data_IF_148983755258
#
_entry.id   IF_148983755258
#
_cell.length_a   1.000
_cell.length_b   1.000
_cell.length_c   1.000
_cell.angle_alpha   90.00
_cell.angle_beta   90.00
_cell.angle_gamma   90.00
#
_symmetry.space_group_name_H-M   'P 1'
#
loop_
_entity.id
_entity.type
_entity.pdbx_description
1 polymer ?
#
# COMPACT_ATOMS: atom_id res chain seq x y z
N UNK A 1 -50.80 -8.30 -5.34
CA UNK A 1 -49.41 -8.56 -4.35
C UNK A 1 -48.41 -7.54 -4.54
N UNK A 2 -48.72 -6.16 -4.78
CA UNK A 2 -47.72 -4.95 -4.81
C UNK A 2 -46.36 -5.68 -4.33
N UNK A 3 -45.35 -5.68 -4.92
CA UNK A 3 -43.93 -5.60 -3.95
C UNK A 3 -43.45 -4.51 -4.22
N UNK A 4 -44.15 -3.35 -3.33
CA UNK A 4 -43.41 -2.20 -3.38
C UNK A 4 -41.93 -1.94 -3.08
N UNK A 5 -41.13 -1.71 -4.09
CA UNK A 5 -39.75 -1.75 -4.53
C UNK A 5 -39.65 -0.37 -3.84
N UNK A 6 -39.36 0.04 -2.31
CA UNK A 6 -39.07 1.28 -2.01
C UNK A 6 -37.42 1.19 -2.27
N UNK A 7 -37.42 1.76 -3.42
CA UNK A 7 -36.35 2.43 -4.26
C UNK A 7 -36.32 4.28 -2.90
N UNK A 8 -35.18 3.92 -2.01
CA UNK A 8 -34.71 5.10 -1.30
C UNK A 8 -34.06 5.98 -2.32
N UNK A 9 -35.24 6.72 -3.19
CA UNK A 9 -34.72 8.00 -3.60
C UNK A 9 -34.50 8.90 -2.43
N UNK A 10 -32.66 8.55 -2.63
CA UNK A 10 -31.78 9.69 -1.99
C UNK A 10 -32.13 10.72 -2.71
N UNK A 11 -32.44 11.85 -2.77
CA UNK A 11 -32.62 12.60 -3.21
C UNK A 11 -31.64 13.18 -3.02
N UNK A 12 -30.46 13.12 -3.28
CA UNK A 12 -29.05 14.06 -3.98
C UNK A 12 -29.53 15.70 -3.32
N UNK A 13 -29.50 15.55 -2.05
CA UNK A 13 -29.33 17.25 -1.82
C UNK A 13 -28.31 17.38 -1.92
N UNK A 14 -27.75 18.65 -2.25
CA UNK A 14 -26.77 19.42 -3.61
C UNK A 14 -25.59 19.18 -2.93
N UNK A 15 -25.49 18.58 -1.57
CA UNK A 15 -24.08 19.13 -1.02
C UNK A 15 -23.49 17.65 0.01
N UNK A 16 -24.27 16.75 -0.09
CA UNK A 16 -23.76 15.54 0.42
C UNK A 16 -22.85 14.11 0.37
N UNK A 17 -21.81 14.28 -0.76
CA UNK A 17 -21.39 13.22 -0.85
C UNK A 17 -19.97 13.72 -1.38
N UNK A 18 -18.88 13.48 -1.17
CA UNK A 18 -17.32 13.69 -1.40
C UNK A 18 -17.45 13.62 -2.83
N UNK A 19 -16.36 14.64 -3.62
CA UNK A 19 -16.33 14.53 -5.14
C UNK A 19 -18.39 14.40 -6.15
N UNK A 20 -18.94 15.25 -5.45
CA UNK A 20 -20.10 15.61 -6.08
C UNK A 20 -19.48 16.36 -7.15
N UNK A 21 -19.33 17.52 -7.25
CA UNK A 21 -18.40 18.56 -8.15
C UNK A 21 -17.56 17.39 -9.23
N UNK A 22 -16.88 16.40 -9.01
CA UNK A 22 -16.15 15.80 -9.69
C UNK A 22 -17.12 14.94 -10.71
N UNK A 23 -17.99 14.53 -9.99
CA UNK A 23 -19.11 13.65 -11.38
C UNK A 23 -20.05 14.69 -11.75
N UNK A 24 -20.33 15.85 -11.31
CA UNK A 24 -20.71 16.15 -12.25
C UNK A 24 -20.09 17.20 -13.48
N UNK A 25 -19.48 17.25 -13.11
CA UNK A 25 -18.21 18.14 -14.73
C UNK A 25 -17.43 16.70 -15.71
N UNK A 26 -17.61 15.28 -15.25
CA UNK A 26 -17.23 14.61 -16.01
C UNK A 26 -17.60 13.34 -15.98
N UNK A 27 -18.89 13.28 -15.66
CA UNK A 27 -19.91 11.94 -16.12
C UNK A 27 -20.09 11.76 -17.16
N UNK A 28 -20.42 12.90 -18.00
CA UNK A 28 -20.62 12.65 -19.50
C UNK A 28 -19.56 13.30 -20.65
N UNK A 29 -18.27 13.80 -19.39
CA UNK A 29 -17.10 14.09 -20.76
C UNK A 29 -16.40 13.20 -21.53
N UNK A 30 -16.75 11.99 -21.36
CA UNK A 30 -15.84 11.08 -22.27
C UNK A 30 -14.90 10.69 -21.69
N UNK A 31 -13.77 10.51 -22.57
CA UNK A 31 -12.45 10.15 -22.19
C UNK A 31 -11.79 11.99 -21.93
N UNK A 32 -11.48 11.98 -20.86
CA UNK A 32 -10.76 13.78 -19.91
C UNK A 32 -9.19 13.22 -19.30
N UNK A 33 -8.38 13.58 -20.12
CA UNK A 33 -7.35 14.42 -19.87
C UNK A 33 -6.92 14.79 -18.19
N UNK A 34 -7.91 15.24 -17.82
CA UNK A 34 -7.83 15.02 -16.29
C UNK A 34 -7.70 14.05 -15.17
N UNK A 35 -8.54 12.91 -15.68
CA UNK A 35 -8.93 11.18 -14.82
C UNK A 35 -7.85 10.68 -15.57
N UNK A 36 -7.23 10.77 -16.76
CA UNK A 36 -6.67 9.96 -17.32
C UNK A 36 -5.38 10.28 -17.00
N UNK A 37 -4.19 11.43 -16.74
CA UNK A 37 -3.17 11.46 -16.46
C UNK A 37 -3.17 11.07 -14.99
N UNK A 38 -3.83 11.33 -13.61
CA UNK A 38 -3.58 10.66 -12.98
C UNK A 38 -3.78 9.41 -13.06
N UNK A 39 -4.51 8.13 -13.50
CA UNK A 39 -4.77 7.20 -13.56
C UNK A 39 -3.64 6.22 -14.75
N UNK A 40 -2.91 6.97 -15.21
CA UNK A 40 -1.35 6.55 -15.94
C UNK A 40 -0.66 6.70 -15.27
N UNK A 41 -0.27 7.88 -14.68
CA UNK A 41 1.17 7.86 -13.15
C UNK A 41 1.22 6.95 -12.10
N UNK A 42 -0.37 6.79 -11.74
CA UNK A 42 -0.39 5.76 -10.63
C UNK A 42 0.40 4.44 -11.78
N UNK A 43 -0.28 4.03 -12.65
CA UNK A 43 0.04 2.73 -13.20
C UNK A 43 1.63 2.71 -13.71
N UNK A 44 2.29 3.91 -14.11
CA UNK A 44 3.87 3.96 -14.42
C UNK A 44 4.46 3.46 -13.49
N UNK A 45 4.02 3.81 -11.65
CA UNK A 45 5.00 3.66 -10.94
C UNK A 45 4.61 2.21 -10.01
N UNK A 46 3.05 1.74 -10.95
CA UNK A 46 2.43 0.46 -9.86
C UNK A 46 3.25 -0.58 -10.70
N UNK A 47 2.85 -1.05 -11.97
CA UNK A 47 3.73 -1.75 -12.91
C UNK A 47 5.04 -2.39 -12.85
N UNK A 48 5.89 -1.33 -12.77
CA UNK A 48 7.27 -1.55 -12.59
C UNK A 48 7.36 -2.27 -10.57
N UNK A 49 6.62 -1.67 -9.90
CA UNK A 49 6.71 -2.23 -8.37
C UNK A 49 5.94 -3.28 -8.39
N UNK A 50 5.21 -3.98 -8.91
CA UNK A 50 4.14 -4.90 -8.69
C UNK A 50 5.56 -6.28 -9.45
N UNK A 51 6.04 -5.84 -10.39
CA UNK A 51 7.32 -6.62 -10.92
C UNK A 51 8.33 -6.99 -10.06
N UNK A 52 8.69 -5.36 -9.45
CA UNK A 52 9.69 -5.36 -8.65
C UNK A 52 9.72 -6.50 -7.24
N UNK A 53 7.89 -6.17 -6.95
CA UNK A 53 7.69 -7.19 -5.65
C UNK A 53 7.57 -8.18 -5.56
N UNK A 54 7.21 -8.96 -7.10
CA UNK A 54 7.48 -10.37 -7.99
C UNK A 54 8.98 -11.02 -7.96
N UNK A 55 9.91 -10.03 -7.92
CA UNK A 55 11.09 -10.69 -8.31
C UNK A 55 11.58 -10.87 -6.73
N UNK A 56 11.35 -9.84 -5.70
CA UNK A 56 11.98 -9.84 -4.32
C UNK A 56 11.52 -10.86 -3.92
N UNK A 57 9.83 -11.31 -3.92
CA UNK A 57 9.73 -12.17 -3.07
C UNK A 57 9.87 -13.77 -3.84
N UNK A 58 10.15 -14.34 -5.49
CA UNK A 58 10.65 -14.95 -6.01
C UNK A 58 12.13 -15.39 -5.11
N UNK A 59 13.03 -14.19 -5.04
CA UNK A 59 15.02 -14.13 -4.72
C UNK A 59 14.83 -14.64 -3.43
N UNK A 60 13.95 -14.18 -2.53
CA UNK A 60 13.71 -14.32 -1.41
C UNK A 60 13.36 -16.06 -0.88
N UNK A 61 12.30 -16.22 -1.22
CA UNK A 61 12.27 -17.80 -1.08
C UNK A 61 12.99 -18.79 -2.31
N UNK A 62 13.50 -18.65 -3.21
CA UNK A 62 14.87 -19.89 -3.60
C UNK A 62 16.09 -19.50 -3.39
N UNK A 63 16.50 -18.24 -2.82
CA UNK A 63 18.35 -18.15 -1.87
C UNK A 63 17.76 -18.44 -0.40
N UNK A 64 18.45 -19.60 -0.17
CA UNK A 64 18.99 -19.82 1.16
C UNK A 64 19.25 -18.83 1.36
N UNK A 65 20.49 -18.32 1.58
CA UNK A 65 21.15 -16.97 2.28
C UNK A 65 20.27 -15.76 2.51
N UNK A 66 18.96 -15.97 1.98
CA UNK A 66 17.42 -14.76 2.50
C UNK A 66 16.68 -15.29 3.32
N UNK A 67 17.28 -17.04 3.75
CA UNK A 67 16.39 -17.22 5.33
C UNK A 67 16.30 -16.83 5.98
N UNK A 68 15.13 -15.82 6.05
CA UNK A 68 15.61 -15.13 8.16
C UNK A 68 13.71 -14.63 8.19
N UNK A 69 13.90 -14.44 9.20
CA UNK A 69 12.48 -13.46 9.54
C UNK A 69 12.21 -12.30 8.99
N UNK A 70 12.92 -11.32 9.00
CA UNK A 70 12.93 -10.34 8.55
C UNK A 70 12.71 -9.90 6.72
N UNK A 71 13.85 -10.88 6.23
CA UNK A 71 13.39 -11.02 4.72
C UNK A 71 12.00 -11.94 4.27
N UNK A 72 11.58 -13.15 4.65
CA UNK A 72 10.42 -13.37 4.90
C UNK A 72 9.33 -12.32 5.06
N UNK A 73 9.09 -11.54 5.87
CA UNK A 73 8.40 -10.61 6.68
C UNK A 73 8.29 -9.51 5.30
N UNK A 74 9.52 -9.25 4.90
CA UNK A 74 10.03 -8.16 3.37
C UNK A 74 9.47 -8.58 2.56
N UNK A 75 8.89 -9.94 1.90
CA UNK A 75 8.35 -10.95 1.23
C UNK A 75 7.03 -10.71 1.32
N UNK A 76 6.75 -10.93 2.55
CA UNK A 76 4.99 -11.12 2.70
C UNK A 76 4.35 -9.58 2.57
N UNK A 77 5.32 -8.42 2.83
CA UNK A 77 4.94 -7.29 2.53
C UNK A 77 4.67 -6.77 1.22
N UNK A 78 5.58 -6.99 0.44
CA UNK A 78 5.56 -7.09 -1.00
C UNK A 78 4.49 -8.08 -1.51
N UNK A 79 4.18 -8.96 -0.92
CA UNK A 79 3.00 -9.60 -1.82
C UNK A 79 1.91 -9.11 -1.49
N UNK A 80 1.45 -8.21 -0.09
CA UNK A 80 0.51 -7.09 -0.06
C UNK A 80 0.22 -6.05 -0.78
N UNK A 81 1.76 -5.15 -1.05
CA UNK A 81 1.91 -4.28 -1.79
C UNK A 81 1.16 -4.55 -3.33
N UNK A 82 1.64 -5.59 -4.00
CA UNK A 82 1.12 -5.77 -5.14
C UNK A 82 -0.45 -6.15 -5.62
N UNK A 83 -1.12 -6.46 -4.29
CA UNK A 83 -2.56 -6.82 -4.17
C UNK A 83 -2.93 -5.31 -3.74
N UNK A 84 -2.24 -4.56 -3.40
CA UNK A 84 -2.67 -2.44 -3.12
C UNK A 84 -2.49 -1.92 -4.24
N UNK A 85 -1.55 -2.68 -5.04
CA UNK A 85 -1.15 -1.57 -6.29
C UNK A 85 -1.84 -2.07 -7.66
N UNK A 86 -2.61 -3.45 -7.84
CA UNK A 86 -3.32 -3.96 -8.74
C UNK A 86 -4.98 -3.01 -8.73
N UNK A 87 -4.86 -2.41 -7.73
CA UNK A 87 -6.46 -1.77 -7.65
C UNK A 87 -6.19 -0.61 -9.25
N UNK A 88 -5.18 -0.04 -8.85
CA UNK A 88 -5.08 1.18 -10.11
C UNK A 88 -5.05 0.60 -11.64
N UNK A 89 -5.45 -0.16 -12.06
CA UNK A 89 -5.73 -1.10 -13.35
C UNK A 89 -7.31 -0.88 -13.58
N UNK A 90 -7.76 -1.08 -12.32
CA UNK A 90 -9.57 -0.61 -12.46
C UNK A 90 -9.36 0.90 -13.04
N UNK A 91 -8.79 1.60 -12.33
CA UNK A 91 -8.96 3.56 -12.07
C UNK A 91 -8.81 3.63 -13.36
N UNK A 92 -7.63 3.13 -14.43
CA UNK A 92 -7.13 3.24 -15.37
C UNK A 92 -8.16 3.05 -16.74
N UNK A 93 -8.80 1.25 -16.63
CA UNK A 93 -9.26 0.82 -17.45
C UNK A 93 -10.90 2.05 -17.28
N UNK A 94 -11.43 2.38 -16.17
CA UNK A 94 -12.59 3.21 -15.90
C UNK A 94 -12.46 4.57 -17.03
N UNK A 95 -11.41 5.44 -16.76
CA UNK A 95 -11.03 6.33 -17.00
C UNK A 95 -10.57 6.53 -18.35
N UNK A 96 -9.64 5.94 -19.23
CA UNK A 96 -9.46 5.49 -20.17
C UNK A 96 -11.03 4.80 -21.63
N UNK A 97 -11.22 4.36 -20.68
CA UNK A 97 -13.33 3.81 -21.41
C UNK A 97 -13.86 4.87 -21.73
N UNK A 98 -13.56 6.39 -21.03
CA UNK A 98 -14.58 7.22 -21.07
C UNK A 98 -15.92 6.84 -19.82
N UNK A 99 -15.54 5.67 -19.25
CA UNK A 99 -16.68 5.63 -18.22
C UNK A 99 -16.89 6.74 -17.22
N UNK A 100 -15.61 7.61 -16.85
CA UNK A 100 -15.45 7.87 -15.80
C UNK A 100 -15.89 7.24 -14.52
N UNK A 101 -16.94 7.13 -14.58
CA UNK A 101 -17.74 6.47 -12.87
C UNK A 101 -18.48 5.37 -13.24
N UNK A 102 -17.86 4.36 -11.49
CA UNK A 102 -18.71 3.25 -11.99
C UNK A 102 -19.46 3.58 -10.39
N UNK A 103 -20.49 2.30 -9.76
CA UNK A 103 -21.26 2.13 -8.40
C UNK A 103 -20.25 1.84 -7.60
N UNK A 104 -20.62 2.66 -6.25
CA UNK A 104 -19.29 1.98 -5.03
C UNK A 104 -19.07 0.47 -5.19
N UNK A 105 -20.46 -0.38 -4.92
CA UNK A 105 -20.54 -1.71 -5.10
C UNK A 105 -19.94 -2.46 -6.16
N UNK A 106 -19.81 -2.01 -7.18
CA UNK A 106 -19.31 -2.37 -8.06
C UNK A 106 -17.77 -2.68 -8.06
N UNK A 107 -16.87 -1.62 -7.89
CA UNK A 107 -15.82 -0.70 -7.61
C UNK A 107 -15.29 -1.41 -6.07
N UNK A 108 -15.91 -1.75 -5.52
CA UNK A 108 -15.75 -2.53 -4.37
C UNK A 108 -15.29 -3.84 -4.71
N UNK A 109 -16.39 -4.64 -5.62
CA UNK A 109 -16.01 -5.81 -5.55
C UNK A 109 -14.96 -6.07 -6.32
N UNK A 110 -14.35 -5.26 -6.97
CA UNK A 110 -13.03 -5.68 -8.37
C UNK A 110 -11.86 -5.01 -7.17
N UNK A 111 -12.00 -3.80 -5.96
CA UNK A 111 -10.70 -3.60 -5.23
C UNK A 111 -11.26 -4.17 -3.93
N UNK A 112 -11.94 -5.11 -3.32
CA UNK A 112 -11.64 -5.20 -2.33
C UNK A 112 -10.59 -6.40 -1.37
N UNK A 113 -9.62 -7.07 -2.27
CA UNK A 113 -8.25 -7.72 -2.91
C UNK A 113 -6.84 -6.31 -2.24
N UNK A 114 -7.65 -5.28 -3.03
CA UNK A 114 -6.40 -4.18 -2.58
C UNK A 114 -6.97 -3.49 -1.35
N UNK A 115 -7.75 -3.09 -1.24
CA UNK A 115 -8.05 -2.51 0.41
C UNK A 115 -7.73 -3.69 1.51
N UNK A 116 -8.05 -5.06 1.22
CA UNK A 116 -7.25 -5.61 2.37
C UNK A 116 -5.65 -5.80 2.07
N UNK A 117 -5.05 -5.70 1.09
CA UNK A 117 -3.66 -5.83 0.61
C UNK A 117 -2.88 -4.46 1.43
N UNK A 118 -3.73 -3.18 1.17
CA UNK A 118 -3.27 -1.91 2.18
C UNK A 118 -2.96 -2.24 3.13
N UNK A 119 -3.76 -2.44 3.91
CA UNK A 119 -3.48 -2.36 5.44
C UNK A 119 -3.03 -3.62 6.23
N UNK A 120 -2.93 -5.10 5.01
CA UNK A 120 -2.01 -5.78 5.51
C UNK A 120 -0.74 -5.72 5.04
N UNK A 121 -0.26 -4.78 4.60
CA UNK A 121 0.90 -4.32 3.88
C UNK A 121 1.89 -3.31 5.38
N UNK A 122 0.91 -2.54 5.38
CA UNK A 122 1.04 -1.24 6.87
C UNK A 122 1.39 -2.19 8.01
N UNK A 123 0.78 -2.98 8.40
CA UNK A 123 0.61 -4.58 9.45
C UNK A 123 2.05 -5.34 9.29
N UNK A 124 2.51 -6.04 7.90
CA UNK A 124 3.35 -5.93 7.54
C UNK A 124 4.77 -5.39 8.21
N UNK A 125 4.55 -4.12 7.38
CA UNK A 125 5.58 -3.25 8.04
C UNK A 125 6.07 -2.88 9.26
N UNK A 126 5.07 -2.92 10.22
CA UNK A 126 5.14 -2.92 11.68
C UNK A 126 5.53 -3.92 12.09
N UNK A 127 5.23 -5.14 11.68
CA UNK A 127 6.07 -6.89 11.95
C UNK A 127 7.30 -6.86 11.70
N UNK A 128 7.88 -5.60 10.37
CA UNK A 128 9.29 -6.03 10.18
C UNK A 128 9.98 -4.78 11.31
N UNK A 129 9.33 -3.68 11.72
CA UNK A 129 9.83 -3.08 13.01
C UNK A 129 10.49 -3.60 14.11
N UNK A 130 9.15 -4.51 13.99
CA UNK A 130 8.83 -5.01 15.67
C UNK A 130 10.15 -6.15 16.02
N UNK A 131 10.36 -6.78 14.61
CA UNK A 131 11.34 -8.04 14.47
C UNK A 131 12.86 -7.53 14.06
N UNK A 132 13.12 -6.33 13.76
CA UNK A 132 14.30 -5.51 14.33
C UNK A 132 14.73 -5.38 15.40
N UNK A 133 13.43 -4.83 16.17
CA UNK A 133 13.61 -4.07 17.39
C UNK A 133 13.82 -5.08 18.31
N UNK A 134 13.25 -6.21 18.34
CA UNK A 134 13.44 -8.06 19.13
C UNK A 134 14.86 -8.35 19.12
N UNK A 135 15.28 -8.15 17.32
CA UNK A 135 16.95 -8.74 17.02
C UNK A 135 17.83 -7.57 18.08
N UNK A 136 17.55 -6.44 18.01
CA UNK A 136 18.41 -5.81 18.61
C UNK A 136 18.24 -5.93 20.48
N UNK A 137 17.50 -5.35 20.83
CA UNK A 137 17.24 -5.62 22.10
C UNK A 137 17.18 -6.95 22.87
N UNK A 138 17.04 -7.80 22.21
CA UNK A 138 17.30 -9.01 22.97
C UNK A 138 17.66 -10.39 22.42
N UNK A 139 18.53 -10.10 21.68
CA UNK A 139 19.46 -11.25 20.57
C UNK A 139 19.26 -12.80 21.19
N UNK A 140 19.80 -13.06 22.57
CA UNK A 140 19.93 -14.20 22.56
C UNK A 140 18.20 -14.86 22.95
N UNK A 141 17.02 -14.06 23.09
CA UNK A 141 15.93 -14.46 23.06
C UNK A 141 15.31 -14.85 21.58
N UNK A 142 15.74 -14.07 20.72
CA UNK A 142 15.57 -14.16 19.77
C UNK A 142 15.98 -15.27 18.57
N UNK A 143 17.35 -15.44 19.05
CA UNK A 143 18.02 -16.56 18.53
C UNK A 143 17.58 -17.97 18.96
N UNK A 144 16.78 -18.31 19.95
CA UNK A 144 15.87 -19.25 20.66
C UNK A 144 14.54 -19.24 20.16
N UNK A 145 13.68 -18.35 19.35
CA UNK A 145 12.81 -18.37 18.42
C UNK A 145 12.30 -19.47 17.68
N UNK A 146 10.90 -19.98 17.98
CA UNK A 146 11.00 -20.96 16.83
C UNK A 146 9.95 -19.84 15.69
N UNK A 147 11.22 -19.88 14.69
CA UNK A 147 10.88 -19.25 13.03
C UNK A 147 9.62 -19.11 12.54
N UNK A 148 8.86 -20.45 12.50
CA UNK A 148 7.44 -20.89 11.81
C UNK A 148 6.50 -20.29 12.85
N UNK A 149 6.11 -20.43 14.15
CA UNK A 149 5.44 -19.82 14.98
C UNK A 149 5.57 -18.23 14.91
N UNK A 150 6.64 -17.88 15.28
CA UNK A 150 6.79 -16.07 15.33
C UNK A 150 6.42 -16.03 13.86
N UNK A 151 6.48 -16.24 12.44
CA UNK A 151 6.04 -15.83 11.14
C UNK A 151 4.80 -15.97 10.89
N UNK A 152 4.07 -17.03 11.22
CA UNK A 152 2.53 -17.50 11.36
C UNK A 152 2.20 -16.00 12.65
N UNK A 153 2.45 -16.38 13.72
CA UNK A 153 1.82 -14.63 14.69
C UNK A 153 1.81 -13.72 13.64
N UNK A 154 3.20 -13.17 12.79
CA UNK A 154 2.84 -11.92 11.97
C UNK A 154 2.17 -11.96 10.74
N UNK A 155 2.12 -13.40 9.93
CA UNK A 155 0.58 -13.55 9.17
C UNK A 155 -0.70 -12.96 9.39
N UNK A 156 -1.08 -13.77 10.50
CA UNK A 156 -2.43 -13.66 11.22
C UNK A 156 -2.66 -12.67 11.61
N UNK A 157 -1.41 -11.15 12.14
CA UNK A 157 -2.27 -9.82 12.58
C UNK A 157 -2.23 -9.37 11.06
N UNK A 158 -1.89 -9.53 10.22
CA UNK A 158 -1.76 -8.67 8.77
C UNK A 158 -3.12 -9.25 8.15
N UNK A 159 -3.14 -10.54 8.45
CA UNK A 159 -4.98 -10.82 7.77
C UNK A 159 -6.27 -10.05 8.87
N UNK A 160 -6.10 -10.08 10.10
CA UNK A 160 -6.80 -9.34 11.09
C UNK A 160 -7.00 -8.15 10.37
N UNK A 161 -6.14 -7.35 9.92
CA UNK A 161 -6.08 -6.13 9.56
C UNK A 161 -7.08 -5.70 8.28
N UNK A 162 -6.47 -6.56 7.22
CA UNK A 162 -6.86 -6.88 6.30
C UNK A 162 -8.49 -7.15 6.46
N UNK A 163 -8.61 -8.00 7.24
CA UNK A 163 -10.32 -8.40 7.22
C UNK A 163 -10.43 -7.53 7.58
N UNK A 164 -10.87 -7.08 8.64
CA UNK A 164 -11.30 -6.02 9.60
C UNK A 164 -11.32 -4.50 8.80
N UNK A 165 -10.68 -4.13 7.64
CA UNK A 165 -10.84 -3.10 6.61
C UNK A 165 -11.85 -3.45 5.87
N UNK A 166 -11.45 -4.81 5.34
CA UNK A 166 -12.95 -5.28 4.10
C UNK A 166 -14.03 -5.59 4.76
N UNK A 167 -14.13 -5.76 5.89
CA UNK A 167 -15.46 -5.78 6.61
C UNK A 167 -16.07 -4.60 6.46
N UNK A 168 -15.46 -3.42 6.89
CA UNK A 168 -15.95 -2.12 6.89
C UNK A 168 -16.21 -1.38 5.68
N UNK A 169 -15.15 -1.76 4.65
CA UNK A 169 -15.59 -1.27 3.58
C UNK A 169 -16.88 -2.31 2.77
N UNK A 170 -17.21 -3.28 3.09
CA UNK A 170 -18.40 -3.40 3.01
C UNK A 170 -19.49 -3.36 3.53
N UNK A 171 -19.43 -2.95 4.64
CA UNK A 171 -20.30 -2.40 5.26
C UNK A 171 -21.15 -1.04 4.89
N UNK A 172 -20.11 0.18 4.35
CA UNK A 172 -20.02 1.27 4.02
C UNK A 172 -20.97 0.98 1.93
N UNK A 173 -19.97 -0.15 1.22
CA UNK A 173 -21.10 -0.83 0.04
C UNK A 173 -22.70 -0.81 0.28
N UNK A 174 -22.65 -1.90 1.38
CA UNK A 174 -24.26 -2.12 1.79
C UNK A 174 -25.19 -0.75 1.90
N UNK A 175 -24.44 0.13 2.85
CA UNK A 175 -25.39 1.21 3.20
C UNK A 175 -25.22 2.40 1.93
N UNK A 176 -24.17 2.36 0.97
CA UNK A 176 -24.18 3.42 -0.48
C UNK A 176 -23.63 2.31 -1.36
N UNK A 177 -24.47 1.73 -1.85
CA UNK A 177 -23.57 0.96 -2.84
C UNK A 177 -24.04 1.59 -4.21
N UNK A 178 -24.88 2.72 -4.93
CA UNK A 178 -24.82 3.05 -5.82
C UNK A 178 -23.97 4.63 -5.96
N UNK A 179 -23.48 4.69 -5.23
CA UNK A 179 -22.51 6.11 -5.01
C UNK A 179 -21.47 5.81 -5.94
N UNK A 180 -21.02 7.36 -6.96
CA UNK A 180 -20.58 7.08 -8.08
C UNK A 180 -18.84 7.05 -7.27
N UNK A 181 -18.09 6.93 -8.12
CA UNK A 181 -16.51 6.30 -7.58
C UNK A 181 -16.21 6.71 -9.10
N UNK A 182 -14.89 7.05 -9.03
CA UNK A 182 -13.97 7.01 -10.09
C UNK A 182 -13.53 5.37 -10.23
N UNK A 183 -13.05 4.70 -9.26
CA UNK A 183 -12.18 3.39 -9.23
C UNK A 183 -11.00 3.77 -8.88
N UNK A 184 -10.45 4.51 -8.49
CA UNK A 184 -9.27 4.57 -8.21
C UNK A 184 -9.55 4.39 -6.15
N UNK A 185 -8.38 3.61 -6.11
CA UNK A 185 -8.71 2.92 -4.28
C UNK A 185 -9.09 3.93 -3.23
N UNK A 186 -8.93 5.70 -3.04
CA UNK A 186 -9.05 6.73 -2.39
C UNK A 186 -10.23 6.71 -2.40
N UNK A 187 -11.11 7.13 -3.33
CA UNK A 187 -12.14 7.19 -3.32
C UNK A 187 -13.35 6.23 -2.11
N UNK A 188 -12.84 4.86 -2.49
CA UNK A 188 -13.15 3.97 -1.33
C UNK A 188 -12.51 4.03 0.11
N UNK A 189 -11.73 4.53 0.35
CA UNK A 189 -11.50 4.67 1.23
C UNK A 189 -11.84 6.13 2.50
N UNK A 190 -11.48 6.83 1.39
CA UNK A 190 -11.88 9.00 1.88
C UNK A 190 -13.54 8.75 2.20
N UNK A 191 -14.33 7.85 1.41
CA UNK A 191 -15.60 8.22 2.14
C UNK A 191 -16.54 7.79 3.47
N UNK A 192 -15.32 6.48 4.31
CA UNK A 192 -15.74 6.56 5.49
C UNK A 192 -14.58 6.97 6.34
N UNK A 193 -14.77 8.14 6.86
CA UNK A 193 -13.79 9.03 7.11
C UNK A 193 -13.95 9.11 8.57
N UNK A 194 -14.84 8.24 9.03
CA UNK A 194 -15.25 8.00 10.65
C UNK A 194 -14.38 7.06 11.22
N UNK A 195 -14.07 5.80 10.21
CA UNK A 195 -13.37 4.08 10.89
C UNK A 195 -12.53 4.60 10.30
N UNK A 196 -12.35 4.32 8.78
CA UNK A 196 -10.83 4.02 7.92
C UNK A 196 -9.72 4.69 7.87
N UNK A 197 -9.90 5.97 7.89
CA UNK A 197 -9.21 7.07 8.01
C UNK A 197 -8.29 7.40 9.16
N UNK A 198 -9.35 7.32 10.38
CA UNK A 198 -8.20 7.11 11.79
C UNK A 198 -7.25 5.98 11.90
N UNK A 199 -7.86 4.55 11.29
CA UNK A 199 -7.55 3.15 11.10
C UNK A 199 -6.25 3.44 10.62
N UNK A 200 -5.96 3.69 9.18
CA UNK A 200 -4.98 4.03 8.39
C UNK A 200 -3.85 5.08 9.34
N UNK A 201 -3.95 5.82 10.00
CA UNK A 201 -3.44 7.26 10.98
C UNK A 201 -2.81 6.33 11.75
N UNK A 202 -3.80 5.70 12.48
CA UNK A 202 -2.92 4.95 13.77
C UNK A 202 -2.31 3.90 13.50
N UNK A 203 -2.01 3.01 12.16
CA UNK A 203 -1.17 1.88 11.88
C UNK A 203 0.04 3.04 11.06
N UNK A 204 -0.09 4.01 10.35
CA UNK A 204 1.05 4.65 10.30
C UNK A 204 1.93 5.36 11.52
N UNK A 205 0.85 6.09 12.13
CA UNK A 205 1.36 5.92 13.96
C UNK A 205 2.19 5.09 14.63
N UNK A 206 1.63 4.00 14.51
CA UNK A 206 2.80 2.95 15.17
C UNK A 206 4.03 2.51 14.34
N UNK A 207 3.57 2.31 12.87
CA UNK A 207 4.88 2.29 12.29
C UNK A 207 6.32 3.22 12.82
N UNK A 208 5.61 4.72 12.39
CA UNK A 208 6.42 5.80 12.66
C UNK A 208 7.36 5.40 13.91
N UNK A 209 6.33 5.42 15.27
CA UNK A 209 7.05 5.09 16.43
C UNK A 209 7.94 3.76 16.74
N UNK A 210 7.78 2.49 16.25
CA UNK A 210 8.56 1.65 16.13
C UNK A 210 9.70 1.81 15.35
N UNK A 211 9.82 2.41 14.20
CA UNK A 211 10.98 2.78 13.47
C UNK A 211 11.83 3.72 14.19
N UNK A 212 11.13 4.80 14.61
CA UNK A 212 12.11 5.65 15.43
C UNK A 212 12.82 5.07 16.82
N UNK A 213 11.80 4.18 17.56
CA UNK A 213 12.73 3.26 18.15
C UNK A 213 13.75 2.28 17.41
N UNK A 214 13.35 1.69 16.67
CA UNK A 214 14.67 1.05 16.22
C UNK A 214 15.58 1.77 15.69
N UNK A 215 15.69 3.21 15.32
CA UNK A 215 16.75 4.26 14.99
C UNK A 215 17.24 4.27 15.97
N UNK A 216 16.59 4.64 17.08
CA UNK A 216 17.13 5.25 18.73
C UNK A 216 18.19 3.93 19.30
N UNK A 217 17.54 2.98 18.86
CA UNK A 217 18.38 1.37 20.04
C UNK A 217 19.15 1.25 18.96
N UNK A 218 19.57 1.50 17.13
CA UNK A 218 20.53 1.16 16.97
C UNK A 218 21.71 1.99 17.07
N UNK A 219 21.37 3.60 17.39
CA UNK A 219 22.30 4.35 17.61
C UNK A 219 23.34 4.34 18.74
N UNK A 220 22.21 3.64 19.67
CA UNK A 220 22.87 3.55 21.31
C UNK A 220 23.57 2.56 20.88
N UNK A 221 23.30 1.63 20.40
CA UNK A 221 24.33 0.24 19.97
C UNK A 221 25.48 0.86 19.22
N UNK A 222 25.64 1.32 17.91
CA UNK A 222 26.85 1.87 17.66
C UNK A 222 27.56 2.55 18.87
N UNK A 223 27.02 3.62 19.50
CA UNK A 223 28.28 4.47 20.03
C UNK A 223 28.47 3.35 21.24
N UNK A 224 27.68 2.35 21.86
CA UNK A 224 28.01 2.08 23.22
C UNK A 224 28.94 0.72 22.70
N UNK A 225 29.05 -0.39 21.35
CA UNK A 225 29.30 -1.76 21.01
C UNK A 225 30.66 -0.98 19.85
N UNK A 226 30.64 0.04 19.84
CA UNK A 226 31.39 0.54 18.48
C UNK A 226 31.44 -0.26 17.14
N UNK A 227 30.00 -1.13 17.01
CA UNK A 227 29.43 -1.92 16.02
C UNK A 227 28.93 -1.36 15.03
N UNK A 228 29.63 -1.36 13.52
CA UNK A 228 28.90 -1.00 12.67
C UNK A 228 27.84 -1.25 12.07
N UNK A 229 26.83 -0.39 12.16
CA UNK A 229 25.45 -0.63 11.82
C UNK A 229 25.37 -1.51 10.26
N UNK A 230 24.81 -2.75 10.17
CA UNK A 230 24.38 -3.89 9.07
C UNK A 230 23.82 -3.09 7.97
N UNK A 231 24.45 -3.14 7.05
CA UNK A 231 23.67 -2.66 5.88
C UNK A 231 22.47 -2.97 5.16
N UNK A 232 22.08 -3.97 5.60
CA UNK A 232 20.34 -4.64 5.54
C UNK A 232 19.43 -4.03 6.52
N UNK A 233 20.20 -3.12 7.48
CA UNK A 233 19.65 -2.95 8.75
C UNK A 233 19.31 -0.85 8.45
N UNK A 234 20.25 -0.24 7.36
CA UNK A 234 20.14 0.56 6.61
C UNK A 234 19.34 0.78 5.46
N UNK A 235 19.20 -0.37 4.94
CA UNK A 235 18.33 -0.01 3.47
C UNK A 235 16.45 -0.36 4.38
N UNK A 236 16.83 -1.41 5.23
CA UNK A 236 15.31 -1.53 5.82
C UNK A 236 14.72 0.07 6.12
N UNK A 237 15.64 0.98 6.84
CA UNK A 237 15.19 2.28 7.98
C UNK A 237 14.85 2.79 6.32
N UNK A 238 15.69 2.99 5.15
CA UNK A 238 15.57 3.62 4.52
C UNK A 238 13.88 3.78 3.55
N UNK A 239 13.84 2.04 3.01
CA UNK A 239 12.42 1.80 2.45
C UNK A 239 11.55 2.03 3.61
N UNK A 240 11.46 1.96 4.50
CA UNK A 240 10.60 2.74 5.23
C UNK A 240 10.55 3.89 5.62
N UNK A 241 10.75 4.74 5.75
CA UNK A 241 11.10 6.10 5.89
C UNK A 241 10.24 6.41 4.55
N UNK A 242 11.12 5.88 3.18
CA UNK A 242 10.30 6.59 2.07
C UNK A 242 8.61 5.88 2.20
N UNK A 243 8.51 4.72 2.45
CA UNK A 243 6.97 4.41 2.38
C UNK A 243 6.31 4.88 3.58
N UNK A 244 6.38 4.83 4.69
CA UNK A 244 5.91 5.90 5.74
C UNK A 244 6.16 6.80 5.17
N UNK A 245 7.01 7.63 4.82
CA UNK A 245 6.72 8.76 4.44
C UNK A 245 5.79 9.08 3.28
N UNK A 246 4.92 8.92 2.50
CA UNK A 246 4.14 8.82 1.13
C UNK A 246 2.89 8.75 2.20
N UNK A 247 2.66 7.81 3.08
CA UNK A 247 1.45 7.62 4.14
C UNK A 247 1.31 9.10 5.12
N UNK A 248 2.59 9.62 5.58
CA UNK A 248 2.54 10.39 6.11
C UNK A 248 1.57 12.00 5.62
N UNK A 249 2.83 11.93 4.52
CA UNK A 249 2.51 13.54 3.83
C UNK A 249 1.23 13.24 3.06
N UNK A 250 0.78 11.83 2.86
CA UNK A 250 -0.79 12.13 2.32
C UNK A 250 -1.34 12.47 3.32
N UNK A 251 -1.71 12.16 4.73
CA UNK A 251 -2.05 12.28 5.76
C UNK A 251 -2.09 13.46 6.57
N UNK A 252 -1.02 14.52 6.15
CA UNK A 252 -0.87 15.41 6.67
C UNK A 252 -1.45 16.57 5.34
N UNK A 253 -1.25 16.17 3.65
CA UNK A 253 -1.79 16.66 3.21
C UNK A 253 -3.03 16.86 3.22
N UNK A 254 -3.86 15.83 3.69
CA UNK A 254 -5.63 15.94 3.70
C UNK A 254 -5.86 16.86 4.97
N UNK A 255 -5.32 16.66 5.96
CA UNK A 255 -5.70 17.27 7.70
C UNK A 255 -5.19 19.18 7.02
N UNK A 256 -4.03 19.17 6.36
CA UNK A 256 -4.06 20.60 5.72
C UNK A 256 -5.46 20.95 4.97
N UNK A 257 -5.05 19.95 3.96
CA UNK A 257 -6.75 20.66 3.23
C UNK A 257 -8.08 21.02 3.67
N UNK A 258 -8.87 19.81 5.18
CA UNK A 258 -9.62 19.57 5.76
C UNK A 258 -9.80 21.24 6.78
N UNK A 259 -8.78 21.36 7.16
CA UNK A 259 -8.58 22.42 8.07
C UNK A 259 -8.35 23.96 7.85
N UNK A 260 -7.38 23.80 6.81
CA UNK A 260 -6.59 25.24 6.45
C UNK A 260 -6.99 25.65 4.71
N UNK A 261 -7.37 25.09 4.13
CA UNK A 261 -7.68 25.26 2.86
C UNK A 261 -9.33 25.12 2.44
N UNK A 262 -9.93 26.30 1.69
CA UNK A 262 -11.30 25.98 1.13
C UNK A 262 -11.20 25.98 0.06
N UNK A 263 -10.69 24.54 -0.23
CA UNK A 263 -10.57 23.65 -1.72
C UNK A 263 -11.94 23.51 -2.34
N UNK A 264 -12.29 23.22 -3.53
CA UNK A 264 -13.36 22.63 -4.03
C UNK A 264 -12.98 21.13 -4.25
N UNK A 265 -14.09 20.63 -4.49
CA UNK A 265 -14.20 18.74 -4.27
C UNK A 265 -13.00 18.25 -5.54
N UNK A 266 -13.03 18.94 -6.64
CA UNK A 266 -12.02 18.88 -7.60
C UNK A 266 -10.54 18.52 -7.69
N UNK A 267 -10.36 19.74 -6.52
CA UNK A 267 -8.55 20.38 -5.87
C UNK A 267 -8.63 19.42 -5.19
N UNK A 268 -9.58 19.10 -4.33
CA UNK A 268 -9.04 17.79 -3.07
C UNK A 268 -8.71 16.89 -3.57
N UNK A 269 -9.12 16.27 -4.47
CA UNK A 269 -9.39 15.01 -5.55
C UNK A 269 -7.97 14.82 -6.34
N UNK A 270 -7.82 16.29 -6.54
CA UNK A 270 -6.44 15.91 -7.21
C UNK A 270 -5.20 16.18 -6.11
N UNK A 271 -5.15 16.87 -5.22
CA UNK A 271 -4.11 16.77 -4.13
C UNK A 271 -4.25 15.31 -3.90
N UNK A 272 -5.57 14.76 -3.60
CA UNK A 272 -5.30 13.49 -3.04
C UNK A 272 -5.39 11.89 -3.81
N UNK A 273 -5.02 12.71 -5.88
CA UNK A 273 -3.95 11.56 -6.48
C UNK A 273 -2.74 11.74 -6.26
N UNK A 274 -2.13 13.01 -6.07
CA UNK A 274 -0.58 13.21 -5.39
C UNK A 274 0.13 12.86 -4.48
N UNK A 275 -0.94 12.39 -3.66
CA UNK A 275 -0.44 11.89 -2.52
C UNK A 275 -0.20 10.17 -2.66
N UNK A 276 -1.34 9.73 -3.37
CA UNK A 276 -1.44 8.13 -3.98
C UNK A 276 -0.30 7.74 -4.95
N UNK A 277 0.06 8.87 -5.67
CA UNK A 277 1.38 8.85 -6.73
C UNK A 277 2.19 8.48 -5.68
N UNK A 278 2.79 9.57 -4.33
CA UNK A 278 3.64 9.06 -3.85
C UNK A 278 4.07 8.25 -2.84
N UNK A 279 2.56 7.49 -2.05
CA UNK A 279 2.58 6.33 -1.81
C UNK A 279 2.87 5.08 -2.84
N UNK A 280 2.12 5.27 -3.83
CA UNK A 280 2.51 4.14 -5.00
C UNK A 280 4.22 4.15 -5.39
N UNK A 281 5.02 5.06 -5.14
CA UNK A 281 6.38 5.08 -5.76
C UNK A 281 6.89 4.73 -4.66
N UNK A 282 6.43 4.78 -3.02
CA UNK A 282 7.00 4.30 -1.87
C UNK A 282 6.78 2.78 -2.07
N UNK A 283 5.74 1.88 -2.18
CA UNK A 283 5.26 0.97 -2.47
C UNK A 283 6.08 0.27 -3.49
N UNK A 284 6.89 0.29 -4.42
CA UNK A 284 7.45 0.47 -5.31
C UNK A 284 8.93 0.34 -5.06
N UNK A 285 9.32 1.06 -3.96
CA UNK A 285 10.69 1.18 -3.67
C UNK A 285 11.68 0.05 -3.06
N UNK A 286 11.15 -0.84 -2.75
CA UNK A 286 11.67 -2.07 -1.86
C UNK A 286 12.72 -2.26 -2.40
N UNK A 287 12.40 -3.00 -3.61
CA UNK A 287 13.67 -4.01 -4.13
C UNK A 287 14.05 -3.00 -4.98
N UNK A 288 14.17 -1.86 -5.44
CA UNK A 288 15.46 -0.81 -5.62
C UNK A 288 16.48 -0.78 -4.60
N UNK A 289 15.75 -0.31 -3.40
CA UNK A 289 16.65 0.21 -2.25
C UNK A 289 17.45 -1.11 -1.90
N UNK A 290 16.37 -2.47 -1.28
CA UNK A 290 17.24 -3.83 -1.52
C UNK A 290 18.35 -4.00 -2.14
N UNK A 291 18.19 -3.55 -3.91
CA UNK A 291 19.13 -4.01 -4.71
C UNK A 291 20.34 -2.97 -4.45
N UNK A 292 20.49 -1.44 -4.26
CA UNK A 292 21.63 -0.73 -3.79
C UNK A 292 22.17 -1.22 -2.74
N UNK A 293 21.45 -1.20 -1.19
CA UNK A 293 21.99 -1.09 -0.26
C UNK A 293 22.10 -2.64 0.34
N UNK A 294 21.76 -3.37 -0.08
CA UNK A 294 21.86 -4.54 0.48
C UNK A 294 23.01 -6.04 -0.79
N UNK A 295 23.97 -5.72 -0.62
CA UNK A 295 24.96 -7.01 -1.44
C UNK A 295 24.17 -8.07 -1.42
N UNK A 296 23.83 -8.83 -0.39
CA UNK A 296 22.93 -10.13 -0.72
C UNK A 296 21.92 -10.34 -1.59
N UNK A 297 21.04 -9.37 -1.78
CA UNK A 297 19.95 -8.73 -2.37
C UNK A 297 20.49 -8.61 -3.81
N UNK A 298 21.24 -7.75 -4.12
CA UNK A 298 22.07 -7.40 -5.11
C UNK A 298 22.16 -8.82 -5.92
N UNK A 299 23.32 -9.50 -5.40
CA UNK A 299 23.51 -11.03 -5.74
C UNK A 299 22.61 -11.80 -6.12
N UNK A 300 22.00 -12.05 -5.58
CA UNK A 300 20.70 -12.88 -5.65
C UNK A 300 19.73 -12.32 -6.63
N UNK A 301 19.36 -11.21 -6.79
CA UNK A 301 18.30 -10.40 -8.13
C UNK A 301 19.54 -10.62 -9.60
N UNK A 302 20.87 -10.41 -9.12
CA UNK A 302 21.54 -10.64 -10.48
C UNK A 302 21.75 -11.95 -10.74
N UNK A 303 22.12 -12.96 -10.34
CA UNK A 303 22.27 -14.58 -10.08
C UNK A 303 20.59 -14.69 -11.19
N UNK A 304 19.40 -14.17 -10.57
CA UNK A 304 18.09 -14.39 -11.25
C UNK A 304 17.84 -14.37 -12.27
N UNK A 305 18.44 -12.59 -13.01
CA UNK A 305 17.93 -11.84 -13.96
C UNK A 305 18.94 -12.78 -15.21
N UNK A 306 20.61 -13.28 -14.44
CA UNK A 306 21.11 -13.80 -15.57
C UNK A 306 20.70 -15.51 -16.10
N UNK A 307 20.00 -16.08 -15.02
CA UNK A 307 19.33 -17.06 -15.49
C UNK A 307 18.43 -17.30 -16.48
N UNK A 308 17.23 -16.45 -16.21
CA UNK A 308 16.42 -16.06 -16.76
C UNK A 308 16.38 -15.49 -18.34
N UNK A 309 17.85 -14.43 -18.68
CA UNK A 309 18.52 -14.37 -20.17
C UNK A 309 18.88 -15.24 -20.71
N UNK A 310 20.04 -16.43 -19.76
CA UNK A 310 20.84 -17.28 -20.43
C UNK A 310 19.47 -18.73 -20.97
N UNK A 311 18.24 -18.62 -20.38
CA UNK A 311 17.20 -20.04 -20.66
C UNK A 311 16.95 -19.46 -21.86
N UNK A 312 16.25 -18.03 -22.05
CA UNK A 312 15.85 -17.70 -23.21
C UNK A 312 16.65 -17.21 -24.95
N UNK A 313 18.02 -17.34 -24.53
CA UNK A 313 18.53 -17.39 -25.55
C UNK A 313 19.02 -18.84 -26.05
N UNK A 314 19.07 -19.86 -25.10
CA UNK A 314 19.58 -21.32 -25.30
C UNK A 314 18.22 -21.82 -26.13
N UNK A 315 17.08 -21.47 -25.30
CA UNK A 315 15.79 -21.56 -26.34
C UNK A 315 15.15 -21.32 -28.03
N UNK A 316 15.89 -20.36 -28.24
CA UNK A 316 16.10 -19.94 -29.59
C UNK A 316 16.97 -20.43 -30.37
N UNK A 317 18.07 -21.16 -29.69
CA UNK A 317 18.82 -22.25 -30.82
C UNK A 317 17.77 -23.89 -31.00
#
# INVERSE_FOLDING_TARGET
>A
METSTNQINISLNNNTFPNHMLYKQYKDSGTSSALILPAVMMNVAGIPGIAANLLLIFVTIQNNKLRGSANYLLALTAFFEILHQSAHFLFLFITVSGINFINYSTALKFQLHSIFGLTAAQTSMASIAADRLLSVLFPLKYYKLNIRLYFTIHIILAFISGIWMSINAINFSNKYPTLPVTGYISDLLVLDMEIIFPFIMLLCGINILLYFFVWIVQIMMEVLIQKPQSRLLKSLILIVSIVIGGYVIGCLCKIIIDHFLNLNDIQIWTVNQFAGILINIGASAETPILYIFSSFYREAINKQLRSIFYKRTNSKM
#
